data_IF_064343361154
#
_entry.id   IF_064343361154
#
_cell.length_a   1.000
_cell.length_b   1.000
_cell.length_c   1.000
_cell.angle_alpha   90.00
_cell.angle_beta   90.00
_cell.angle_gamma   90.00
#
_symmetry.space_group_name_H-M   'P 1'
#
loop_
_entity.id
_entity.type
_entity.pdbx_description
1 polymer ?
#
# COMPACT_ATOMS: atom_id res chain seq x y z
N UNK A 1 29.90 -11.49 5.97
CA UNK A 1 29.03 -9.95 5.62
C UNK A 1 27.40 -10.25 5.66
N UNK A 2 26.74 -10.43 6.67
CA UNK A 2 25.70 -10.49 6.79
C UNK A 2 24.94 -9.89 7.84
N UNK A 3 25.78 -9.14 8.75
CA UNK A 3 25.07 -8.54 9.85
C UNK A 3 24.89 -7.00 9.89
N UNK A 4 25.45 -6.47 8.87
CA UNK A 4 24.90 -5.27 8.51
C UNK A 4 23.89 -4.60 8.23
N UNK A 5 23.45 -5.69 7.05
CA UNK A 5 22.38 -5.06 6.40
C UNK A 5 20.61 -4.95 7.70
N UNK A 6 21.03 -6.17 8.31
CA UNK A 6 19.89 -5.88 9.55
C UNK A 6 19.89 -4.95 10.50
N UNK A 7 21.12 -4.85 11.09
CA UNK A 7 21.28 -3.56 11.67
C UNK A 7 20.87 -1.96 11.44
N UNK A 8 21.31 -2.01 9.50
CA UNK A 8 21.00 -0.75 8.81
C UNK A 8 19.57 -0.62 9.11
N UNK A 9 18.41 -1.76 8.53
CA UNK A 9 17.49 -1.83 8.30
C UNK A 9 16.49 -1.66 9.79
N UNK A 10 17.06 -2.07 10.82
CA UNK A 10 16.72 -1.55 12.67
C UNK A 10 17.08 -0.13 13.03
N UNK A 11 18.12 0.14 12.56
CA UNK A 11 18.74 1.45 13.04
C UNK A 11 17.57 2.48 12.08
N UNK A 12 17.72 2.16 10.92
CA UNK A 12 16.32 3.19 9.75
C UNK A 12 15.06 3.02 10.63
N UNK A 13 14.42 2.06 11.07
CA UNK A 13 13.32 1.55 11.50
C UNK A 13 12.84 2.74 12.90
N UNK A 14 14.24 2.32 13.36
CA UNK A 14 14.43 3.32 14.54
C UNK A 14 14.14 4.87 14.69
N UNK A 15 15.22 5.43 14.04
CA UNK A 15 14.96 6.83 13.16
C UNK A 15 14.50 7.56 12.66
N UNK A 16 13.50 6.53 11.96
CA UNK A 16 11.63 6.75 11.54
C UNK A 16 10.94 7.03 12.44
N UNK A 17 10.82 5.61 13.57
CA UNK A 17 9.88 5.60 14.53
C UNK A 17 10.36 7.25 15.64
N UNK A 18 11.55 8.06 15.54
CA UNK A 18 11.98 9.11 16.82
C UNK A 18 11.66 10.49 15.81
N UNK A 19 11.16 10.77 14.51
CA UNK A 19 11.06 11.95 13.99
C UNK A 19 9.05 12.12 13.83
N UNK A 20 8.46 11.52 14.23
CA UNK A 20 7.39 11.20 13.68
C UNK A 20 6.03 12.12 14.15
N UNK A 21 5.50 12.81 13.01
CA UNK A 21 4.23 13.83 13.12
C UNK A 21 3.27 12.88 11.91
N UNK A 22 2.53 12.39 12.59
CA UNK A 22 1.23 11.05 12.43
C UNK A 22 0.88 11.25 11.03
N UNK A 23 0.75 12.74 10.71
CA UNK A 23 -0.03 13.23 9.58
C UNK A 23 0.51 13.06 8.37
N UNK A 24 1.44 13.95 8.77
CA UNK A 24 2.73 13.82 7.67
C UNK A 24 3.70 13.01 6.69
N UNK A 25 3.76 11.85 7.80
CA UNK A 25 3.80 11.15 7.28
C UNK A 25 3.44 9.86 6.36
N UNK A 26 2.29 9.84 6.59
CA UNK A 26 1.41 9.07 6.03
C UNK A 26 1.66 9.30 4.80
N UNK A 27 1.37 10.36 3.89
CA UNK A 27 1.51 11.67 2.99
C UNK A 27 2.67 11.38 2.17
N UNK A 28 4.00 11.34 3.32
CA UNK A 28 5.33 11.25 2.74
C UNK A 28 5.45 9.54 2.53
N UNK A 29 4.89 8.71 3.41
CA UNK A 29 4.45 7.42 2.89
C UNK A 29 4.07 7.07 1.66
N UNK A 30 2.82 7.35 1.35
CA UNK A 30 2.47 7.60 0.01
C UNK A 30 3.01 8.61 -1.14
N UNK A 31 3.60 9.27 -0.93
CA UNK A 31 4.50 9.71 -2.20
C UNK A 31 5.45 8.95 -2.32
N UNK A 32 6.64 8.63 -1.54
CA UNK A 32 7.53 7.52 -1.88
C UNK A 32 6.89 5.95 -2.45
N UNK A 33 6.20 5.35 -2.23
CA UNK A 33 5.50 4.17 -2.79
C UNK A 33 4.83 4.76 -3.43
N UNK A 34 4.21 5.80 -4.06
CA UNK A 34 3.54 5.97 -5.56
C UNK A 34 4.82 5.98 -6.58
N UNK A 35 5.77 6.80 -6.28
CA UNK A 35 6.93 6.82 -7.03
C UNK A 35 7.91 6.33 -7.27
N UNK A 36 7.64 4.94 -6.55
CA UNK A 36 8.65 4.11 -6.60
C UNK A 36 9.02 3.55 -7.84
N UNK A 37 10.12 3.32 -8.57
CA UNK A 37 10.41 2.43 -9.75
C UNK A 37 10.64 1.35 -9.61
N UNK A 38 10.79 0.86 -8.26
CA UNK A 38 11.23 -0.76 -8.27
C UNK A 38 10.16 -1.71 -8.93
N UNK A 39 10.34 -2.77 -9.57
CA UNK A 39 9.96 -3.66 -9.78
C UNK A 39 9.45 -4.71 -9.04
N UNK A 40 9.29 -4.72 -7.83
CA UNK A 40 9.49 -5.66 -6.92
C UNK A 40 9.69 -4.49 -5.54
N UNK A 41 9.06 -4.93 -4.42
CA UNK A 41 9.53 -4.21 -3.11
C UNK A 41 10.74 -4.73 -2.86
N UNK A 42 11.10 -2.84 -1.87
CA UNK A 42 12.44 -3.04 -1.53
C UNK A 42 11.80 -3.53 0.10
N UNK A 43 12.55 -3.78 1.27
CA UNK A 43 12.45 -4.02 2.25
C UNK A 43 12.08 -2.99 3.27
N UNK A 44 12.82 -1.04 2.85
CA UNK A 44 12.11 0.17 3.08
C UNK A 44 10.81 -0.10 2.13
N UNK A 45 10.64 -0.25 1.15
CA UNK A 45 8.93 -0.12 0.94
C UNK A 45 7.58 -1.04 1.50
N UNK A 46 8.05 -2.62 1.66
CA UNK A 46 7.74 -3.37 2.41
C UNK A 46 7.49 -2.43 3.81
N UNK A 47 8.24 -2.22 4.37
CA UNK A 47 7.93 -1.73 5.79
C UNK A 47 6.95 -0.70 6.28
N UNK A 48 6.96 0.73 5.16
CA UNK A 48 6.06 1.33 4.53
C UNK A 48 4.76 1.19 4.32
N UNK A 49 4.77 0.13 3.34
CA UNK A 49 3.34 -0.81 2.88
C UNK A 49 3.17 -1.14 4.03
N UNK A 50 3.55 -1.78 5.15
CA UNK A 50 2.84 -2.54 6.49
C UNK A 50 2.55 -1.00 7.01
N UNK A 51 3.09 0.12 7.51
CA UNK A 51 2.94 1.06 8.08
C UNK A 51 1.44 1.97 7.94
N UNK A 52 1.18 2.02 6.30
CA UNK A 52 0.64 2.56 5.33
C UNK A 52 -1.03 1.33 5.81
N UNK A 53 -0.69 0.46 5.73
CA UNK A 53 -2.00 -0.88 6.01
C UNK A 53 -2.34 -0.69 7.67
N UNK A 54 -1.54 -0.52 8.56
CA UNK A 54 -1.78 -0.30 9.71
C UNK A 54 -2.78 1.15 10.05
N UNK A 55 -2.33 1.90 9.25
CA UNK A 55 -3.51 3.01 9.21
C UNK A 55 -4.70 3.07 8.71
N UNK A 56 -5.32 2.41 7.47
CA UNK A 56 -6.16 1.75 6.80
C UNK A 56 -6.90 1.04 8.13
N UNK A 57 -6.29 0.18 8.69
CA UNK A 57 -6.89 -0.46 9.79
C UNK A 57 -7.86 -0.15 10.97
N UNK A 58 -6.21 1.03 12.01
CA UNK A 58 -6.72 1.85 12.81
C UNK A 58 -8.43 2.64 13.08
N UNK A 59 -9.22 2.60 11.21
CA UNK A 59 -10.89 3.26 11.41
C UNK A 59 -10.49 4.96 11.47
N UNK A 60 -9.41 5.28 11.39
CA UNK A 60 -8.75 7.12 11.55
C UNK A 60 -7.94 6.89 9.99
N UNK A 61 -8.81 7.82 8.80
CA UNK A 61 -7.61 9.08 8.03
C UNK A 61 -8.80 9.61 7.36
N UNK A 62 -8.54 11.05 7.34
CA UNK A 62 -8.91 11.78 6.30
C UNK A 62 -8.06 11.66 4.73
N UNK A 63 -7.03 10.15 5.22
CA UNK A 63 -6.02 9.84 4.07
C UNK A 63 -6.60 8.62 3.61
N UNK A 64 -7.23 7.78 4.37
CA UNK A 64 -8.13 6.68 3.86
C UNK A 64 -7.61 6.15 2.25
N UNK A 65 -8.25 7.38 1.55
CA UNK A 65 -8.79 7.51 0.13
C UNK A 65 -7.11 7.59 -0.49
N UNK A 66 -6.15 8.21 -0.37
CA UNK A 66 -5.07 8.46 -0.30
C UNK A 66 -3.96 7.01 -0.19
N UNK A 67 -4.13 6.77 0.63
CA UNK A 67 -3.56 5.07 0.86
C UNK A 67 -4.10 3.75 0.30
N UNK A 68 -5.07 3.61 0.02
CA UNK A 68 -5.92 2.77 -0.40
C UNK A 68 -5.51 2.94 -1.81
N UNK A 69 -5.36 3.78 -3.02
CA UNK A 69 -5.19 4.20 -3.91
C UNK A 69 -3.90 4.28 -4.57
N UNK A 70 -2.49 4.17 -3.25
CA UNK A 70 -0.98 4.41 -3.30
C UNK A 70 -0.99 3.01 -3.65
N UNK A 71 -1.88 1.99 -2.29
CA UNK A 71 -1.04 0.92 -2.09
C UNK A 71 -1.97 0.28 -3.19
N UNK A 72 -2.85 0.11 -4.31
CA UNK A 72 -3.65 -0.10 -5.21
C UNK A 72 -2.50 -0.45 -6.28
N UNK A 73 -1.89 0.81 -6.47
CA UNK A 73 -1.09 1.12 -7.60
C UNK A 73 0.18 0.47 -7.07
N UNK A 74 0.81 0.58 -6.46
CA UNK A 74 2.06 -0.32 -5.94
C UNK A 74 1.80 -1.99 -6.29
N UNK A 75 0.47 -2.67 -5.73
CA UNK A 75 -0.05 -4.16 -5.65
C UNK A 75 0.27 -4.33 -7.51
N UNK A 76 -0.50 -3.06 -8.25
CA UNK A 76 -0.01 -3.61 -9.77
C UNK A 76 0.93 -3.50 -10.08
N UNK A 77 1.86 -2.54 -9.72
CA UNK A 77 3.10 -2.42 -9.93
C UNK A 77 4.22 -3.81 -10.03
N UNK A 78 3.81 -4.41 -8.03
CA UNK A 78 4.72 -5.23 -7.91
C UNK A 78 3.92 -6.84 -8.35
N UNK A 79 3.10 -6.99 -8.88
CA UNK A 79 1.98 -7.80 -9.10
C UNK A 79 1.86 -9.01 -7.85
N UNK A 80 1.74 -8.01 -6.98
CA UNK A 80 1.43 -8.56 -5.57
C UNK A 80 -0.16 -8.63 -5.60
N UNK A 81 -0.75 -9.67 -5.64
CA UNK A 81 -2.10 -10.27 -5.60
C UNK A 81 -2.75 -10.02 -4.11
N UNK A 82 -1.54 -9.89 -3.15
CA UNK A 82 -1.92 -10.47 -1.53
C UNK A 82 -2.42 -8.78 -1.23
N UNK A 83 -1.28 -8.33 -1.79
CA UNK A 83 -1.60 -6.58 -1.43
C UNK A 83 -2.56 -5.90 -2.24
N UNK A 84 -2.56 -6.47 -3.27
CA UNK A 84 -4.49 -5.85 -4.01
C UNK A 84 -5.99 -6.17 -3.51
N UNK A 85 -5.22 -7.72 -3.15
CA UNK A 85 -7.03 -8.28 -1.92
C UNK A 85 -6.64 -7.29 -0.91
N UNK A 86 -5.87 -7.14 -0.46
CA UNK A 86 -6.19 -6.35 0.99
C UNK A 86 -6.62 -4.89 0.55
N UNK A 87 -5.77 -4.27 -0.17
CA UNK A 87 -6.03 -2.78 -0.46
C UNK A 87 -7.80 -2.83 -0.77
N UNK A 88 -8.26 -3.37 -1.72
CA UNK A 88 -9.61 -3.85 -2.58
C UNK A 88 -10.33 -3.86 -1.30
N UNK A 89 -10.64 -4.84 -0.23
CA UNK A 89 -11.15 -4.94 1.38
C UNK A 89 -10.83 -3.69 1.72
N UNK A 90 -10.07 -2.64 1.72
CA UNK A 90 -10.05 -1.36 2.88
C UNK A 90 -11.23 -0.31 1.66
N UNK A 91 -11.09 -0.29 0.46
CA UNK A 91 -12.09 0.36 -0.33
C UNK A 91 -13.30 0.02 -0.20
N UNK A 92 -13.72 -1.00 -0.44
CA UNK A 92 -15.22 -1.46 -0.57
C UNK A 92 -15.79 -1.86 0.92
N UNK A 93 -14.57 -2.34 2.13
CA UNK A 93 -15.59 -1.72 3.20
C UNK A 93 -16.24 -0.77 3.95
N UNK A 94 -16.17 0.33 3.15
CA UNK A 94 -16.54 2.16 3.35
C UNK A 94 -17.28 1.56 2.09
N UNK A 95 -18.26 1.07 2.00
CA UNK A 95 -19.25 1.62 0.58
C UNK A 95 -20.53 2.62 0.65
N UNK A 96 -20.15 2.66 2.05
CA UNK A 96 -21.46 4.23 2.17
C UNK A 96 -20.27 5.96 2.27
N UNK A 97 -18.94 5.23 1.60
CA UNK A 97 -18.35 6.78 1.25
C UNK A 97 -17.93 6.75 -0.36
N UNK A 98 -18.35 7.95 -0.57
CA UNK A 98 -17.86 8.65 -1.74
C UNK A 98 -16.49 8.11 -1.92
N UNK A 99 -15.33 7.62 -0.75
CA UNK A 99 -14.03 7.31 -1.77
C UNK A 99 -14.22 5.51 -2.08
N UNK A 100 -15.31 4.57 -2.09
CA UNK A 100 -15.04 3.51 -2.86
C UNK A 100 -14.87 3.52 -4.25
N UNK A 101 -16.36 4.46 -4.36
CA UNK A 101 -16.19 5.01 -6.08
C UNK A 101 -15.16 5.80 -6.79
N UNK A 102 -14.48 6.15 -6.28
CA UNK A 102 -12.94 7.15 -6.85
C UNK A 102 -11.62 6.48 -6.49
N UNK A 103 -11.66 5.60 -5.79
CA UNK A 103 -10.62 4.83 -5.49
C UNK A 103 -10.61 3.71 -6.69
N UNK A 104 -11.42 2.74 -6.72
CA UNK A 104 -11.84 1.54 -7.45
C UNK A 104 -12.09 1.90 -8.61
N UNK A 105 -12.31 2.81 -9.65
CA UNK A 105 -12.67 2.82 -10.71
C UNK A 105 -12.44 1.86 -11.70
N UNK A 106 -13.19 1.76 -12.61
CA UNK A 106 -13.61 0.67 -13.18
C UNK A 106 -11.78 0.53 -14.33
N UNK A 107 -11.52 1.31 -14.51
CA UNK A 107 -10.37 1.25 -15.70
C UNK A 107 -9.06 0.84 -14.72
N UNK A 108 -9.21 0.89 -13.22
CA UNK A 108 -8.15 0.31 -12.22
C UNK A 108 -8.86 -1.41 -12.06
N UNK A 109 -9.59 -1.21 -11.64
CA UNK A 109 -9.81 -2.73 -11.99
C UNK A 109 -9.55 -3.57 -12.99
N UNK A 110 -9.85 -3.15 -14.63
CA UNK A 110 -9.79 -3.66 -15.84
C UNK A 110 -7.91 -4.02 -16.12
N UNK A 111 -7.02 -2.82 -15.36
CA UNK A 111 -5.57 -2.98 -15.28
C UNK A 111 -5.42 -3.83 -14.36
N UNK A 112 -5.74 -3.40 -13.15
CA UNK A 112 -5.51 -4.92 -11.92
C UNK A 112 -5.96 -6.41 -12.51
N UNK A 113 -6.82 -6.72 -12.94
CA UNK A 113 -7.52 -7.63 -14.26
C UNK A 113 -6.43 -7.93 -14.89
N UNK A 114 -6.16 -7.21 -15.93
CA UNK A 114 -4.70 -7.64 -17.01
C UNK A 114 -3.65 -7.85 -16.28
N UNK A 115 -2.96 -7.39 -15.51
CA UNK A 115 -1.73 -7.15 -14.82
C UNK A 115 -1.48 -8.18 -13.89
N UNK A 116 -2.78 -8.42 -13.23
CA UNK A 116 -2.08 -10.06 -11.81
C UNK A 116 -2.88 -10.61 -12.66
N UNK A 117 -3.57 -11.55 -13.61
CA UNK A 117 -3.42 -12.75 -14.31
C UNK A 117 -5.15 -13.38 -13.78
N UNK A 118 -5.69 -12.69 -13.14
CA UNK A 118 -7.32 -12.89 -12.38
C UNK A 118 -8.07 -13.92 -13.58
N UNK A 119 -8.15 -14.54 -14.61
CA UNK A 119 -8.24 -15.24 -15.42
C UNK A 119 -7.89 -16.75 -14.77
N UNK A 120 -7.36 -16.60 -14.00
CA UNK A 120 -7.13 -17.99 -13.06
C UNK A 120 -7.68 -18.55 -11.98
N UNK A 121 -8.15 -17.24 -11.25
CA UNK A 121 -8.99 -17.54 -10.16
C UNK A 121 -10.23 -18.17 -10.52
N UNK A 122 -10.39 -19.24 -9.83
CA UNK A 122 -11.74 -20.00 -9.76
C UNK A 122 -12.34 -19.75 -8.98
N UNK A 123 -13.84 -19.14 -9.06
CA UNK A 123 -14.47 -18.66 -8.02
C UNK A 123 -14.85 -19.52 -7.05
N UNK A 124 -14.90 -19.44 -5.54
CA UNK A 124 -15.30 -20.25 -4.48
C UNK A 124 -16.52 -20.55 -4.21
#
# INVERSE_FOLDING_TARGET
MLGTIKEDALEFEQEVQQRYNKEDDVVFGCVAIYNTKSPQPTEAEMALTRLLLSQCSSGSSSYKELVVHTLSVAAIKWRDVKLWTKTFRFGYSDIDSTVGHSVFRLDRMILAIRMLGFESVKPM
#
